data_IF_022815883406
#
_entry.id   IF_022815883406
#
_cell.length_a   1.000
_cell.length_b   1.000
_cell.length_c   1.000
_cell.angle_alpha   90.00
_cell.angle_beta   90.00
_cell.angle_gamma   90.00
#
_symmetry.space_group_name_H-M   'P 1'
#
loop_
_entity.id
_entity.type
_entity.pdbx_description
1 polymer ?
#
# COMPACT_ATOMS: atom_id res chain seq x y z
N UNK A 1 14.89 -18.25 -9.71
CA UNK A 1 13.47 -17.98 -10.15
C UNK A 1 12.24 -17.50 -9.10
N UNK A 2 12.27 -16.79 -8.85
CA UNK A 2 11.18 -16.89 -7.27
C UNK A 2 10.25 -17.36 -7.71
N UNK A 3 9.73 -18.21 -7.29
CA UNK A 3 8.14 -19.09 -7.31
C UNK A 3 7.35 -18.50 -6.60
N UNK A 4 7.40 -17.16 -6.05
CA UNK A 4 6.15 -16.28 -5.08
C UNK A 4 5.71 -15.84 -6.26
N UNK A 5 6.00 -15.22 -7.41
CA UNK A 5 5.38 -14.12 -7.91
C UNK A 5 4.41 -14.22 -8.73
N UNK A 6 4.25 -15.99 -8.35
CA UNK A 6 2.67 -16.42 -9.62
C UNK A 6 1.20 -16.52 -8.85
N UNK A 7 1.59 -16.43 -7.08
CA UNK A 7 0.67 -16.75 -5.58
C UNK A 7 -0.04 -15.09 -5.24
N UNK A 8 0.38 -14.30 -5.59
CA UNK A 8 0.00 -12.44 -5.52
C UNK A 8 -1.17 -12.53 -6.86
N UNK A 9 -2.44 -12.30 -7.26
CA UNK A 9 -3.26 -11.69 -8.59
C UNK A 9 -3.46 -10.22 -7.57
N UNK A 10 -3.26 -9.23 -8.36
CA UNK A 10 -3.92 -7.80 -8.46
C UNK A 10 -5.00 -7.88 -9.68
N UNK A 11 -6.37 -7.75 -9.36
CA UNK A 11 -7.35 -6.95 -9.70
C UNK A 11 -7.45 -5.53 -10.16
N UNK A 12 -7.47 -4.94 -11.05
CA UNK A 12 -7.44 -3.66 -11.17
C UNK A 12 -8.59 -3.56 -11.96
N UNK A 13 -10.23 -3.04 -10.96
CA UNK A 13 -11.77 -2.89 -11.94
C UNK A 13 -11.87 -1.42 -12.00
N UNK A 14 -12.63 -1.07 -13.10
CA UNK A 14 -12.65 -0.13 -13.71
C UNK A 14 -11.69 0.85 -14.47
N UNK A 15 -11.48 1.99 -13.98
CA UNK A 15 -10.97 2.72 -14.75
C UNK A 15 -9.10 3.31 -13.32
N UNK A 16 -9.83 3.47 -12.08
CA UNK A 16 -8.61 3.80 -10.77
C UNK A 16 -8.16 2.86 -11.28
N UNK A 17 -8.45 1.09 -11.28
CA UNK A 17 -7.73 -0.06 -11.31
C UNK A 17 -6.95 -0.17 -12.28
N UNK A 18 -7.31 0.05 -13.33
CA UNK A 18 -6.56 -0.16 -14.62
C UNK A 18 -5.66 0.79 -14.66
N UNK A 19 -5.34 2.03 -14.51
CA UNK A 19 -4.16 2.88 -13.92
C UNK A 19 -3.77 2.26 -13.07
N UNK A 20 -3.76 1.96 -12.06
CA UNK A 20 -2.87 1.40 -11.36
C UNK A 20 -2.20 0.10 -12.20
N UNK A 21 -3.16 -0.83 -12.34
CA UNK A 21 -2.62 -1.84 -13.07
C UNK A 21 -1.17 -1.55 -13.79
N UNK A 22 -1.38 -0.48 -14.65
CA UNK A 22 -0.54 0.22 -15.85
C UNK A 22 0.39 0.75 -15.14
N UNK A 23 0.60 1.40 -13.98
CA UNK A 23 2.03 1.90 -12.89
C UNK A 23 2.51 0.77 -12.71
N UNK A 24 1.97 0.36 -11.87
CA UNK A 24 2.29 -1.55 -11.68
C UNK A 24 3.33 -1.91 -12.55
N UNK A 25 3.00 -1.90 -13.78
CA UNK A 25 3.35 -2.31 -15.27
C UNK A 25 4.63 -1.89 -15.58
N UNK A 26 4.72 -0.69 -15.42
CA UNK A 26 5.54 0.43 -16.08
C UNK A 26 6.71 -0.32 -14.67
N UNK A 27 6.36 0.25 -13.69
CA UNK A 27 7.41 -0.23 -12.68
C UNK A 27 8.12 -1.33 -12.05
N UNK A 28 7.56 -2.94 -13.46
CA UNK A 28 8.22 -3.59 -13.28
C UNK A 28 7.67 -4.74 -11.75
N UNK A 29 6.76 -4.35 -11.17
CA UNK A 29 6.72 -5.33 -10.25
C UNK A 29 6.54 -6.26 -10.44
N UNK A 30 8.00 -7.24 -9.58
CA UNK A 30 8.45 -8.95 -10.07
C UNK A 30 7.36 -10.31 -9.49
N UNK A 31 6.33 -9.44 -8.37
CA UNK A 31 6.12 -10.44 -7.28
C UNK A 31 4.89 -10.36 -7.74
N UNK A 32 3.83 -9.93 -8.79
CA UNK A 32 2.40 -10.06 -8.70
C UNK A 32 1.89 -10.16 -10.56
N UNK A 33 1.17 -10.96 -10.54
CA UNK A 33 -0.01 -10.95 -12.00
C UNK A 33 -0.82 -10.11 -11.81
N UNK A 34 -0.69 -9.15 -12.34
CA UNK A 34 -1.83 -7.86 -12.65
C UNK A 34 -3.13 -8.16 -13.89
N UNK A 35 -4.13 -8.27 -13.96
CA UNK A 35 -5.15 -7.97 -14.69
C UNK A 35 -6.41 -6.78 -14.06
N UNK A 36 -6.65 -6.16 -15.32
CA UNK A 36 -7.41 -4.92 -15.57
C UNK A 36 -9.10 -6.15 -16.26
N UNK A 37 -10.37 -5.46 -15.46
CA UNK A 37 -11.29 -5.86 -15.81
C UNK A 37 -11.94 -4.57 -15.47
N UNK A 38 -13.39 -4.48 -17.06
CA UNK A 38 -14.30 -3.54 -16.78
C UNK A 38 -15.42 -4.26 -17.37
N UNK A 39 -15.38 -5.18 -17.46
CA UNK A 39 -16.54 -6.36 -17.88
C UNK A 39 -16.91 -7.29 -16.86
N UNK A 40 -17.87 -8.21 -16.67
CA UNK A 40 -18.13 -9.11 -16.19
C UNK A 40 -17.81 -10.30 -16.64
N UNK A 41 -18.05 -10.35 -18.06
CA UNK A 41 -17.85 -11.15 -18.67
C UNK A 41 -16.38 -11.62 -18.83
N UNK A 42 -15.56 -10.66 -18.89
CA UNK A 42 -14.34 -10.85 -18.29
C UNK A 42 -13.65 -11.27 -17.18
N UNK A 43 -14.29 -10.96 -15.88
CA UNK A 43 -14.34 -11.88 -14.66
C UNK A 43 -14.50 -13.14 -14.65
N UNK A 44 -15.55 -13.80 -15.33
CA UNK A 44 -15.57 -15.19 -15.69
C UNK A 44 -14.03 -15.71 -16.01
N UNK A 45 -13.51 -15.35 -17.28
CA UNK A 45 -13.34 -16.00 -18.29
C UNK A 45 -11.81 -16.03 -17.87
N UNK A 46 -11.45 -14.80 -17.72
CA UNK A 46 -10.03 -14.74 -17.03
C UNK A 46 -9.65 -15.06 -15.68
N UNK A 47 -10.32 -14.60 -14.98
CA UNK A 47 -10.37 -14.92 -13.28
C UNK A 47 -10.20 -16.32 -12.84
N UNK A 48 -10.82 -17.48 -13.38
CA UNK A 48 -11.33 -18.18 -12.99
C UNK A 48 -9.74 -19.27 -13.69
N UNK A 49 -8.99 -19.16 -14.77
CA UNK A 49 -7.72 -19.57 -14.86
C UNK A 49 -6.89 -19.20 -13.76
N UNK A 50 -6.76 -18.07 -13.58
CA UNK A 50 -5.49 -17.26 -12.66
C UNK A 50 -5.72 -17.51 -11.17
N UNK A 51 -7.06 -17.23 -10.63
CA UNK A 51 -7.22 -17.76 -9.23
C UNK A 51 -6.86 -18.77 -8.57
N UNK A 52 -6.86 -19.90 -9.63
CA UNK A 52 -6.69 -21.45 -8.98
C UNK A 52 -5.06 -21.65 -8.59
N UNK A 53 -3.62 -20.52 -9.00
CA UNK A 53 -2.66 -20.64 -8.81
C UNK A 53 -1.86 -19.78 -8.17
N UNK A 54 -2.98 -18.66 -7.42
CA UNK A 54 -3.15 -17.44 -6.59
C UNK A 54 -3.07 -17.71 -5.13
N UNK A 55 -2.69 -17.27 -4.01
CA UNK A 55 -2.97 -17.43 -2.26
C UNK A 55 -3.37 -16.08 -2.07
N UNK A 56 -2.89 -15.12 -2.60
CA UNK A 56 -3.54 -14.10 -2.56
C UNK A 56 -4.12 -12.93 -3.53
N UNK A 57 -5.24 -12.60 -3.10
CA UNK A 57 -5.60 -11.49 -4.50
C UNK A 57 -5.83 -10.01 -3.80
N UNK A 58 -5.41 -9.05 -4.87
CA UNK A 58 -5.46 -7.91 -4.59
C UNK A 58 -6.89 -7.04 -5.04
N UNK A 59 -7.41 -6.52 -4.69
CA UNK A 59 -8.61 -5.74 -5.82
C UNK A 59 -8.36 -4.21 -5.28
N UNK A 60 -8.70 -3.57 -6.42
CA UNK A 60 -7.98 -1.91 -6.85
C UNK A 60 -9.60 -1.22 -7.57
N UNK A 61 -10.25 -0.76 -7.08
CA UNK A 61 -11.43 -0.29 -8.12
C UNK A 61 -11.70 1.36 -7.07
N UNK A 62 -12.67 1.72 -7.47
CA UNK A 62 -13.30 3.21 -7.77
C UNK A 62 -14.80 3.06 -6.65
N UNK A 63 -15.11 3.04 -5.80
CA UNK A 63 -16.52 2.73 -5.69
C UNK A 63 -17.59 3.56 -5.81
N UNK A 64 -17.46 4.66 -6.15
CA UNK A 64 -18.55 5.78 -6.96
C UNK A 64 -19.16 5.50 -8.09
N UNK A 65 -18.94 4.24 -8.75
CA UNK A 65 -19.46 3.91 -9.86
C UNK A 65 -20.31 2.47 -9.43
N UNK A 66 -21.41 2.56 -10.03
CA UNK A 66 -22.55 1.06 -9.57
C UNK A 66 -22.21 0.40 -10.42
N UNK A 67 -21.43 0.12 -11.16
CA UNK A 67 -20.50 -1.06 -12.33
C UNK A 67 -19.75 -1.61 -11.75
N UNK A 68 -18.72 -0.56 -11.08
CA UNK A 68 -17.40 -0.78 -10.83
C UNK A 68 -17.85 -1.96 -9.19
N UNK A 69 -18.36 -1.04 -8.51
CA UNK A 69 -19.09 -1.37 -7.27
C UNK A 69 -19.20 -2.76 -7.22
N UNK A 70 -20.27 -2.89 -8.26
CA UNK A 70 -21.17 -4.60 -8.27
C UNK A 70 -19.51 -5.71 -8.65
N UNK A 71 -18.96 -4.78 -9.98
CA UNK A 71 -18.00 -5.75 -10.18
C UNK A 71 -16.51 -6.51 -9.04
N UNK A 72 -16.94 -5.21 -7.93
CA UNK A 72 -15.40 -5.57 -6.94
C UNK A 72 -16.11 -6.35 -6.16
N UNK A 73 -17.80 -6.12 -5.55
CA UNK A 73 -18.18 -7.66 -5.23
C UNK A 73 -18.09 -8.71 -5.06
N UNK A 74 -18.68 -8.92 -6.61
CA UNK A 74 -18.56 -10.36 -7.26
C UNK A 74 -16.90 -10.59 -7.41
N UNK A 75 -16.05 -10.17 -7.88
CA UNK A 75 -14.77 -10.73 -7.46
C UNK A 75 -14.38 -11.06 -6.50
N UNK A 76 -14.47 -10.01 -5.10
CA UNK A 76 -14.24 -10.66 -3.95
C UNK A 76 -14.91 -12.16 -3.57
N UNK A 77 -16.66 -11.94 -3.52
CA UNK A 77 -17.46 -12.99 -3.82
C UNK A 77 -16.66 -14.67 -4.05
N UNK A 78 -15.80 -14.49 -5.32
CA UNK A 78 -15.22 -15.89 -6.29
C UNK A 78 -14.02 -15.93 -5.55
N UNK A 79 -13.62 -14.51 -5.12
CA UNK A 79 -11.69 -14.93 -4.49
C UNK A 79 -12.26 -15.96 -3.58
N UNK A 80 -13.46 -15.50 -2.79
CA UNK A 80 -13.40 -16.00 -1.27
C UNK A 80 -13.55 -17.89 -1.26
N UNK A 81 -15.04 -18.07 -2.54
CA UNK A 81 -15.11 -19.10 -2.53
C UNK A 81 -13.93 -20.03 -3.33
N UNK A 82 -13.27 -19.53 -3.85
CA UNK A 82 -11.77 -20.20 -3.75
C UNK A 82 -11.05 -20.28 -2.49
N UNK A 83 -11.44 -20.13 -1.66
CA UNK A 83 -10.40 -20.28 -0.77
C UNK A 83 -9.30 -19.07 -0.35
N UNK A 84 -9.54 -18.16 -0.96
CA UNK A 84 -8.73 -17.65 -0.91
C UNK A 84 -8.17 -15.62 -0.33
N UNK A 85 -7.04 -15.59 0.50
CA UNK A 85 -7.51 -14.26 1.48
C UNK A 85 -7.74 -13.07 0.46
N UNK A 86 -8.07 -12.31 0.54
CA UNK A 86 -8.37 -10.96 -0.46
C UNK A 86 -8.59 -9.58 0.36
N UNK A 87 -7.70 -8.86 -0.07
CA UNK A 87 -7.26 -7.60 0.22
C UNK A 87 -7.86 -6.56 -0.63
N UNK A 88 -8.27 -5.50 -0.32
CA UNK A 88 -8.91 -4.27 -1.23
C UNK A 88 -8.46 -3.31 -0.68
N UNK A 89 -7.94 -2.50 -2.16
CA UNK A 89 -7.42 -0.77 -2.04
C UNK A 89 -8.90 -0.47 -2.81
N UNK A 90 -9.90 0.77 -1.79
CA UNK A 90 -11.17 1.13 -2.73
C UNK A 90 -10.82 2.57 -2.06
N UNK A 91 -11.46 3.25 -3.22
CA UNK A 91 -11.75 4.74 -3.25
C UNK A 91 -12.90 5.25 -2.85
N UNK A 92 -12.85 6.14 -2.34
CA UNK A 92 -14.21 7.32 -1.81
C UNK A 92 -14.19 8.40 -2.93
N UNK A 93 -15.19 8.59 -3.41
CA UNK A 93 -15.17 9.83 -3.91
C UNK A 93 -14.84 11.14 -3.79
N UNK A 94 -14.86 12.29 -4.24
CA UNK A 94 -13.99 13.42 -3.49
C UNK A 94 -15.57 14.18 -3.45
N UNK A 95 -15.60 15.23 -2.92
CA UNK A 95 -16.90 16.42 -2.48
C UNK A 95 -17.75 16.39 -3.59
N UNK A 96 -16.83 17.08 -4.67
CA UNK A 96 -17.49 17.85 -5.73
C UNK A 96 -17.98 16.59 -6.60
N UNK A 97 -18.03 15.50 -6.23
CA UNK A 97 -18.21 14.28 -7.61
C UNK A 97 -19.82 13.68 -7.20
N UNK A 98 -20.04 14.62 -6.24
CA UNK A 98 -21.65 14.42 -5.37
C UNK A 98 -22.14 13.75 -4.41
N UNK A 99 -23.23 13.78 -3.74
CA UNK A 99 -23.26 13.46 -2.58
C UNK A 99 -23.99 11.63 -3.01
N UNK A 100 -24.59 11.91 -4.26
CA UNK A 100 -24.79 10.54 -4.72
C UNK A 100 -23.95 9.27 -4.44
N UNK A 101 -22.76 9.71 -5.25
CA UNK A 101 -21.37 9.02 -5.33
C UNK A 101 -20.91 8.39 -4.32
N UNK A 102 -20.89 9.49 -3.07
CA UNK A 102 -20.45 9.00 -1.90
C UNK A 102 -21.01 8.11 -1.27
N UNK A 103 -22.36 8.54 -0.94
CA UNK A 103 -23.41 7.63 -0.42
C UNK A 103 -23.28 6.16 -1.26
N UNK A 104 -23.41 5.98 -2.25
CA UNK A 104 -22.95 4.86 -2.85
C UNK A 104 -21.89 4.24 -2.92
N UNK A 105 -20.49 4.88 -2.74
CA UNK A 105 -19.43 4.20 -2.45
C UNK A 105 -19.15 3.88 -0.55
N UNK A 106 -19.76 4.26 -0.06
CA UNK A 106 -19.99 4.36 1.58
C UNK A 106 -20.72 2.96 1.56
N UNK A 107 -21.63 2.62 1.42
CA UNK A 107 -22.83 1.71 1.11
C UNK A 107 -22.22 0.24 0.53
N UNK A 108 -20.97 0.64 -0.55
CA UNK A 108 -20.31 -0.60 -1.44
C UNK A 108 -19.39 -1.11 -0.34
N UNK A 109 -18.83 0.02 0.20
CA UNK A 109 -17.58 -0.45 1.26
C UNK A 109 -17.83 -1.12 2.24
N UNK A 110 -19.11 -0.72 3.00
CA UNK A 110 -19.71 -1.09 3.86
C UNK A 110 -20.16 -2.88 3.49
N UNK A 111 -20.16 -2.84 2.15
CA UNK A 111 -20.43 -4.31 1.64
C UNK A 111 -19.73 -5.41 1.76
N UNK A 112 -18.66 -4.64 0.73
CA UNK A 112 -17.57 -4.86 0.65
C UNK A 112 -16.08 -5.50 1.92
N UNK A 113 -16.53 -5.23 3.05
CA UNK A 113 -15.81 -5.28 4.12
C UNK A 113 -16.33 -6.35 4.58
N UNK A 114 -17.42 -7.25 4.46
CA UNK A 114 -18.02 -8.36 5.04
C UNK A 114 -17.38 -9.81 3.79
N UNK A 115 -17.14 -9.18 2.38
CA UNK A 115 -17.01 -10.11 1.55
C UNK A 115 -15.12 -10.27 1.28
N UNK A 116 -14.45 -9.33 2.30
CA UNK A 116 -12.79 -9.34 2.02
C UNK A 116 -12.07 -9.37 2.98
N UNK A 117 -11.05 -10.17 3.63
CA UNK A 117 -10.65 -9.87 4.40
C UNK A 117 -9.71 -9.09 5.19
N UNK A 118 -9.57 -7.71 4.18
CA UNK A 118 -9.10 -6.39 4.75
C UNK A 118 -8.84 -5.77 3.49
N UNK A 119 -9.29 -4.15 4.20
CA UNK A 119 -9.41 -3.81 3.33
C UNK A 119 -8.72 -2.24 3.98
N UNK A 120 -8.04 -1.31 2.80
CA UNK A 120 -7.49 -0.19 2.72
C UNK A 120 -8.65 0.95 2.19
N UNK A 121 -9.28 1.38 2.73
CA UNK A 121 -10.33 3.04 2.03
C UNK A 121 -9.65 3.97 2.00
N UNK A 122 -9.72 4.56 0.82
CA UNK A 122 -8.93 5.57 0.70
C UNK A 122 -10.15 6.85 0.33
N UNK A 123 -10.06 7.85 1.03
CA UNK A 123 -10.83 9.17 0.90
C UNK A 123 -9.97 10.24 0.08
N UNK A 124 -10.29 10.21 -1.03
CA UNK A 124 -9.96 10.99 -2.73
C UNK A 124 -9.47 12.27 -2.08
N UNK A 125 -10.52 12.72 -1.35
CA UNK A 125 -10.17 14.43 -0.17
C UNK A 125 -8.64 14.35 -0.15
N UNK A 126 -8.71 13.67 0.96
CA UNK A 126 -7.17 13.66 1.54
C UNK A 126 -5.94 13.57 1.01
N UNK A 127 -6.14 13.60 -0.48
CA UNK A 127 -5.12 13.31 -1.13
C UNK A 127 -4.78 15.47 -2.07
N UNK A 128 -6.27 15.72 -1.97
CA UNK A 128 -6.52 16.58 -2.75
C UNK A 128 -5.49 18.01 -2.20
N UNK A 129 -3.92 18.08 -2.49
CA UNK A 129 -3.25 18.75 -2.59
C UNK A 129 -3.39 20.57 -2.97
N UNK A 130 -4.61 20.60 -3.34
CA UNK A 130 -4.77 22.29 -4.21
C UNK A 130 -4.74 23.67 -3.32
N UNK A 131 -3.90 23.75 -3.75
CA UNK A 131 -3.82 25.17 -3.49
C UNK A 131 -5.18 26.11 -3.03
N UNK A 132 -5.72 27.14 -2.28
CA UNK A 132 -6.63 27.80 -1.78
C UNK A 132 -6.66 28.68 -2.71
N UNK A 133 -5.53 29.49 -3.41
CA UNK A 133 -5.26 30.69 -4.48
C UNK A 133 -5.70 30.24 -5.76
N UNK A 134 -6.09 29.06 -5.79
CA UNK A 134 -6.21 28.68 -7.65
C UNK A 134 -5.14 27.62 -8.10
N UNK A 135 -5.45 26.90 -9.24
CA UNK A 135 -4.52 26.10 -9.64
C UNK A 135 -4.71 26.34 -11.20
N UNK A 136 -3.65 25.12 -11.89
CA UNK A 136 -3.18 25.11 -13.11
C UNK A 136 -4.09 24.27 -13.76
N UNK A 137 -4.42 23.95 -14.81
CA UNK A 137 -5.20 23.07 -15.30
C UNK A 137 -3.87 21.51 -14.81
N UNK A 138 -2.61 21.90 -15.16
CA UNK A 138 -1.72 20.32 -15.09
C UNK A 138 -1.65 20.05 -13.43
N UNK A 139 -1.61 21.03 -12.65
CA UNK A 139 -1.91 20.68 -11.10
C UNK A 139 -3.01 19.77 -10.67
N UNK A 140 -4.05 20.40 -11.50
CA UNK A 140 -5.13 19.67 -11.16
C UNK A 140 -5.30 18.14 -11.73
N UNK A 141 -4.88 17.69 -12.85
CA UNK A 141 -4.53 16.27 -13.43
C UNK A 141 -3.51 16.08 -12.81
N UNK A 142 -2.72 16.65 -11.80
CA UNK A 142 -1.59 15.79 -11.04
C UNK A 142 -2.12 15.79 -9.61
N UNK A 143 -3.16 15.90 -8.91
CA UNK A 143 -4.24 15.85 -8.02
C UNK A 143 -4.57 14.58 -8.05
N UNK A 144 -5.47 14.60 -9.40
CA UNK A 144 -6.33 13.80 -9.91
C UNK A 144 -5.72 12.11 -9.66
N UNK A 145 -4.48 12.41 -10.38
CA UNK A 145 -3.69 11.07 -10.22
C UNK A 145 -2.77 10.89 -9.19
N UNK A 146 -2.71 11.36 -8.46
CA UNK A 146 -1.80 11.37 -7.43
C UNK A 146 -2.38 10.06 -6.28
N UNK A 147 -3.59 9.72 -6.10
CA UNK A 147 -4.77 9.02 -5.46
C UNK A 147 -4.02 7.25 -6.22
N UNK A 148 -3.95 7.22 -7.64
CA UNK A 148 -3.67 6.16 -8.27
C UNK A 148 -2.01 5.66 -7.80
N UNK A 149 -1.00 6.84 -8.07
CA UNK A 149 -0.13 6.74 -7.94
C UNK A 149 -0.03 6.35 -6.42
N UNK A 150 -0.46 6.33 -5.55
CA UNK A 150 -0.50 6.54 -3.89
C UNK A 150 -1.02 4.88 -3.87
N UNK A 151 -1.82 4.35 -4.09
CA UNK A 151 -2.44 2.97 -4.28
C UNK A 151 -1.39 2.18 -4.93
N UNK A 152 -0.92 2.46 -5.95
CA UNK A 152 0.19 1.79 -6.74
C UNK A 152 1.17 2.08 -5.59
N UNK A 153 2.04 2.90 -4.91
CA UNK A 153 2.96 2.83 -3.98
C UNK A 153 2.72 1.46 -2.88
N UNK A 154 1.82 1.64 -2.41
CA UNK A 154 1.37 1.20 -1.43
C UNK A 154 0.93 -0.67 -1.61
N UNK A 155 0.46 -0.62 -2.77
CA UNK A 155 0.48 -2.19 -3.15
C UNK A 155 2.30 -2.98 -3.40
N UNK A 156 3.04 -1.31 -4.40
CA UNK A 156 4.54 -1.99 -4.57
C UNK A 156 5.08 -2.10 -2.60
N UNK A 157 4.98 -1.18 -1.74
CA UNK A 157 5.50 -1.52 -0.59
C UNK A 157 4.87 -2.73 0.13
N UNK A 158 3.81 -3.25 -0.02
CA UNK A 158 3.53 -4.64 0.32
C UNK A 158 4.06 -5.08 -0.21
N UNK A 159 4.43 -5.60 -1.41
CA UNK A 159 5.33 -6.74 -2.32
C UNK A 159 6.32 -6.68 -1.51
N UNK A 160 7.29 -5.64 -1.35
CA UNK A 160 8.61 -5.22 -0.92
C UNK A 160 8.35 -5.91 0.39
N UNK A 161 7.70 -5.75 1.47
CA UNK A 161 7.53 -6.58 2.44
C UNK A 161 8.00 -8.00 2.33
N UNK A 162 7.67 -8.23 1.47
CA UNK A 162 7.30 -9.76 1.33
C UNK A 162 8.88 -10.41 0.25
N UNK A 163 9.47 -9.54 -0.22
CA UNK A 163 10.41 -9.63 -1.39
C UNK A 163 12.03 -10.01 -1.06
N UNK A 164 11.92 -9.32 -0.02
CA UNK A 164 13.44 -9.18 0.23
C UNK A 164 14.89 -9.81 0.57
N UNK A 165 15.75 -10.22 0.51
CA UNK A 165 17.01 -11.21 0.84
C UNK A 165 17.18 -10.45 2.30
N UNK A 166 17.20 -10.99 3.68
CA UNK A 166 17.79 -10.58 4.35
C UNK A 166 18.15 -11.08 5.82
N UNK A 167 18.63 -10.70 6.52
CA UNK A 167 18.97 -12.09 8.13
C UNK A 167 17.72 -11.84 8.52
N UNK A 168 16.38 -11.26 8.38
CA UNK A 168 14.97 -11.40 9.04
C UNK A 168 14.24 -10.95 7.82
N UNK A 169 13.24 -12.07 7.19
CA UNK A 169 12.89 -12.16 6.28
C UNK A 169 11.38 -12.36 6.99
N UNK A 170 10.11 -11.07 6.08
CA UNK A 170 8.77 -11.61 6.19
C UNK A 170 8.76 -11.97 4.43
N UNK A 171 7.83 -13.03 4.65
CA UNK A 171 7.06 -13.85 3.83
C UNK A 171 5.57 -13.59 3.48
N UNK A 172 5.08 -14.09 2.68
CA UNK A 172 3.41 -14.29 1.75
C UNK A 172 2.61 -14.62 3.07
N UNK A 173 3.10 -15.89 4.14
CA UNK A 173 2.36 -16.48 4.92
C UNK A 173 2.43 -15.25 6.04
N UNK A 174 3.43 -14.19 6.42
CA UNK A 174 3.32 -13.41 7.07
C UNK A 174 2.19 -12.24 7.06
N UNK A 175 2.22 -12.04 5.53
CA UNK A 175 0.96 -10.85 4.91
C UNK A 175 -0.28 -11.47 4.45
N UNK A 176 0.10 -12.65 4.28
CA UNK A 176 -1.97 -13.54 4.67
C UNK A 176 -2.35 -13.37 5.99
N UNK A 177 -0.95 -13.79 6.91
CA UNK A 177 -1.97 -13.54 8.38
C UNK A 177 -2.19 -12.32 8.95
N UNK A 178 -1.65 -11.27 8.64
CA UNK A 178 -1.67 -9.63 9.03
C UNK A 178 -2.94 -9.55 8.29
N UNK A 179 -3.31 -9.69 6.68
CA UNK A 179 -4.38 -9.68 6.06
C UNK A 179 -6.10 -10.30 6.57
N UNK A 180 -5.83 -11.76 6.81
CA UNK A 180 -6.43 -12.84 7.48
C UNK A 180 -7.56 -12.52 9.23
N UNK A 181 -7.00 -11.25 9.63
CA UNK A 181 -7.30 -10.91 10.87
C UNK A 181 -8.44 -10.26 10.57
N UNK A 182 -8.80 -9.84 9.42
CA UNK A 182 -10.08 -8.86 8.83
C UNK A 182 -10.06 -7.39 9.32
N UNK A 183 -11.34 -6.64 8.56
CA UNK A 183 -11.10 -5.60 9.20
C UNK A 183 -10.51 -4.23 8.46
N UNK A 184 -9.60 -3.31 8.58
CA UNK A 184 -8.94 -2.63 7.94
C UNK A 184 -7.44 -2.82 8.18
N UNK A 185 -6.66 -2.61 7.30
CA UNK A 185 -4.92 -2.34 7.45
C UNK A 185 -4.99 -0.85 6.73
N UNK A 186 -3.42 -0.70 7.01
CA UNK A 186 -2.96 0.62 6.69
C UNK A 186 -1.37 0.13 6.13
N UNK A 187 -0.77 0.71 5.13
CA UNK A 187 0.60 0.51 4.71
C UNK A 187 1.60 2.03 4.15
N UNK A 188 2.41 2.71 4.24
CA UNK A 188 3.19 3.03 3.58
C UNK A 188 4.57 2.70 3.93
N UNK A 189 5.70 3.48 3.54
CA UNK A 189 6.81 3.56 3.81
C UNK A 189 7.62 4.97 4.05
N UNK A 190 8.31 5.16 4.40
CA UNK A 190 9.44 6.17 4.63
C UNK A 190 10.77 6.27 4.42
N UNK A 191 11.65 7.17 4.65
CA UNK A 191 12.77 6.97 4.61
C UNK A 191 13.73 8.12 5.61
N UNK A 192 14.49 8.12 6.08
CA UNK A 192 15.68 8.55 6.25
C UNK A 192 17.21 8.90 6.18
N UNK A 193 18.30 9.69 6.57
CA UNK A 193 19.32 9.84 5.80
C UNK A 193 19.75 10.49 7.01
N UNK A 194 21.30 9.45 7.62
CA UNK A 194 21.94 9.73 8.77
C UNK A 194 21.99 9.51 9.85
N UNK A 195 21.96 10.37 10.79
CA UNK A 195 22.25 9.38 12.19
C UNK A 195 20.96 9.03 12.46
N UNK A 196 19.96 9.42 12.84
CA UNK A 196 18.54 9.46 12.77
C UNK A 196 17.72 8.46 12.03
N UNK A 197 18.43 8.29 10.62
CA UNK A 197 17.66 8.19 9.90
C UNK A 197 16.60 6.74 9.86
N UNK A 198 16.27 6.06 11.39
CA UNK A 198 15.33 5.02 11.49
C UNK A 198 14.05 5.81 12.11
N UNK A 199 14.14 6.93 12.77
CA UNK A 199 13.31 7.72 13.68
C UNK A 199 12.65 8.71 13.02
N UNK A 200 13.47 9.30 11.75
CA UNK A 200 13.03 10.21 10.74
C UNK A 200 11.65 9.31 9.83
N UNK A 201 12.54 7.84 9.26
CA UNK A 201 12.24 7.33 8.46
C UNK A 201 10.53 6.40 8.87
N UNK A 202 10.24 6.33 10.37
CA UNK A 202 9.54 6.00 11.29
C UNK A 202 8.67 7.09 11.41
N UNK A 203 9.04 8.27 11.81
CA UNK A 203 7.74 9.05 11.17
C UNK A 203 7.39 10.00 10.53
N UNK A 204 8.22 9.95 9.16
CA UNK A 204 7.82 9.70 8.30
C UNK A 204 6.20 9.17 7.00
N UNK A 205 6.55 7.74 8.18
CA UNK A 205 5.26 6.93 8.14
C UNK A 205 4.48 7.37 8.62
N UNK A 206 4.74 7.59 9.67
CA UNK A 206 3.12 7.74 10.98
C UNK A 206 2.74 9.13 10.68
N UNK A 207 3.34 10.26 9.73
CA UNK A 207 2.66 10.83 9.12
C UNK A 207 1.86 10.96 8.34
N UNK A 208 1.75 10.05 7.45
CA UNK A 208 1.79 10.05 5.72
C UNK A 208 0.05 10.03 5.70
N UNK A 209 -0.56 10.60 5.15
CA UNK A 209 -1.84 10.63 5.10
C UNK A 209 -2.85 9.05 4.64
N UNK A 210 -1.63 8.39 4.74
CA UNK A 210 -2.30 6.35 3.94
C UNK A 210 -2.65 5.81 5.77
N UNK A 211 -1.44 6.27 6.31
CA UNK A 211 -1.49 6.07 7.57
C UNK A 211 -2.22 6.72 8.55
N UNK A 212 -2.61 8.22 8.24
CA UNK A 212 -3.17 8.94 9.37
C UNK A 212 -4.92 8.25 9.42
N UNK A 213 -5.10 7.76 8.19
CA UNK A 213 -6.92 7.14 8.21
C UNK A 213 -7.11 6.52 9.52
N UNK A 214 -5.86 6.04 10.34
CA UNK A 214 -6.21 5.20 11.10
C UNK A 214 -5.27 5.61 12.15
N UNK A 215 -5.64 4.74 13.61
CA UNK A 215 -4.67 4.43 14.67
C UNK A 215 -4.17 3.22 14.82
N UNK A 216 -2.58 3.11 14.09
CA UNK A 216 -2.11 2.26 14.50
C UNK A 216 -1.61 1.41 15.60
N UNK A 217 -1.40 1.64 16.56
CA UNK A 217 -1.67 1.51 17.83
C UNK A 217 -2.76 0.75 18.49
N UNK A 218 -4.07 0.75 17.88
CA UNK A 218 -5.15 -0.01 17.85
C UNK A 218 -5.32 -1.25 16.78
N UNK A 219 -4.00 -1.52 16.50
CA UNK A 219 -3.99 -2.65 14.91
C UNK A 219 -4.13 -4.05 15.97
N UNK A 220 -3.99 -4.98 15.57
CA UNK A 220 -3.79 -6.44 16.43
C UNK A 220 -2.61 -6.84 15.18
N UNK A 221 -2.25 -6.63 14.18
CA UNK A 221 -0.72 -7.39 13.65
C UNK A 221 -0.04 -5.89 13.15
N UNK A 222 1.42 -6.42 13.31
CA UNK A 222 1.96 -4.66 12.85
C UNK A 222 3.40 -5.73 12.04
N UNK A 223 3.52 -5.20 10.76
CA UNK A 223 4.47 -5.95 9.57
C UNK A 223 5.75 -4.72 9.68
N UNK A 224 6.79 -4.47 10.03
CA UNK A 224 7.93 -3.47 10.03
C UNK A 224 8.83 -4.26 9.63
N UNK A 225 9.33 -3.69 8.33
CA UNK A 225 10.28 -3.94 7.34
C UNK A 225 11.51 -2.80 7.01
N UNK A 226 12.76 -3.18 8.02
CA UNK A 226 13.85 -1.93 7.94
C UNK A 226 14.55 -2.53 7.31
N UNK A 227 14.90 -1.83 5.56
CA UNK A 227 16.52 -1.68 4.89
C UNK A 227 17.04 -0.69 5.65
N UNK A 228 18.46 -1.19 5.21
CA UNK A 228 19.65 -0.65 5.38
C UNK A 228 20.93 -0.88 4.57
N UNK A 229 21.99 0.32 4.33
CA UNK A 229 22.92 -0.42 3.47
C UNK A 229 23.78 -1.35 3.58
N UNK A 230 24.25 -2.13 2.82
CA UNK A 230 25.40 -2.63 3.25
C UNK A 230 26.83 -2.23 4.62
N UNK A 231 26.74 -1.34 4.15
CA UNK A 231 27.96 -0.72 5.49
C UNK A 231 27.32 0.25 6.64
N UNK A 232 26.23 0.06 6.89
CA UNK A 232 25.53 0.65 7.80
C UNK A 232 25.84 -0.46 9.04
N UNK A 233 26.40 0.55 9.98
CA UNK A 233 26.42 0.07 11.56
C UNK A 233 25.41 -0.95 12.08
N UNK A 234 25.47 -2.08 11.66
CA UNK A 234 24.30 -2.83 11.64
C UNK A 234 22.83 -2.78 12.59
N UNK A 235 22.03 -3.04 12.68
CA UNK A 235 20.34 -3.01 13.11
C UNK A 235 20.79 -2.74 14.97
N UNK A 236 21.85 -3.47 15.26
CA UNK A 236 22.00 -3.27 17.06
C UNK A 236 22.19 -1.92 16.98
N UNK A 237 22.57 -1.11 16.30
CA UNK A 237 22.53 0.62 16.64
C UNK A 237 21.08 1.16 17.07
N UNK A 238 20.45 0.49 16.02
CA UNK A 238 18.92 1.02 16.19
C UNK A 238 18.18 0.44 16.88
N UNK A 239 18.45 -0.76 17.59
CA UNK A 239 17.69 -1.52 18.33
C UNK A 239 17.00 -1.06 19.64
N UNK A 240 17.47 -0.01 19.83
CA UNK A 240 17.09 1.27 20.74
C UNK A 240 15.92 1.71 20.92
N UNK A 241 16.12 2.50 19.06
CA UNK A 241 14.75 3.26 18.57
C UNK A 241 13.56 2.21 18.40
N UNK A 242 14.15 1.36 17.83
CA UNK A 242 13.05 0.56 16.60
C UNK A 242 12.26 -0.40 18.27
N UNK A 243 12.93 -0.77 19.50
CA UNK A 243 12.02 -0.93 20.60
C UNK A 243 11.65 -0.21 21.42
N UNK A 244 11.68 1.14 21.62
CA UNK A 244 11.05 1.84 21.80
C UNK A 244 9.75 2.20 21.22
N UNK A 245 9.82 2.10 19.69
CA UNK A 245 8.69 2.11 18.77
C UNK A 245 7.69 1.04 19.33
N UNK A 246 8.50 -0.39 18.89
CA UNK A 246 7.81 -1.30 19.49
C UNK A 246 6.38 -1.62 20.97
N UNK A 247 7.57 -1.10 22.02
CA UNK A 247 6.81 -0.47 23.19
C UNK A 247 5.87 0.46 23.20
N UNK A 248 5.13 1.20 22.18
CA UNK A 248 4.20 1.84 21.69
C UNK A 248 2.73 1.24 21.41
N UNK A 249 3.04 0.16 20.76
CA UNK A 249 1.59 -1.08 20.76
C UNK A 249 1.75 -1.42 22.05
N UNK A 250 0.16 -1.70 21.84
CA UNK A 250 -0.55 -2.95 23.38
C UNK A 250 0.49 -4.08 23.71
N UNK A 251 0.04 -4.89 24.35
CA UNK A 251 1.03 -6.32 24.97
C UNK A 251 0.16 -6.98 23.74
N UNK A 252 -1.12 -6.89 23.58
CA UNK A 252 -1.89 -7.72 22.34
C UNK A 252 -1.57 -7.82 20.78
N UNK A 253 -0.80 -6.89 20.69
CA UNK A 253 -0.17 -6.75 19.52
C UNK A 253 1.03 -7.34 18.96
N UNK A 254 0.81 -8.44 17.90
CA UNK A 254 1.91 -9.06 17.52
C UNK A 254 2.45 -8.52 16.32
N UNK A 255 4.04 -8.00 16.65
CA UNK A 255 4.65 -7.42 15.74
C UNK A 255 5.57 -8.61 15.01
N UNK A 256 5.61 -8.06 13.85
CA UNK A 256 7.00 -8.37 12.97
C UNK A 256 7.67 -7.90 12.46
N UNK A 257 8.94 -8.26 12.62
CA UNK A 257 10.07 -7.46 12.28
C UNK A 257 11.24 -8.38 11.20
N UNK A 258 11.09 -7.64 10.39
CA UNK A 258 11.94 -8.00 9.25
C UNK A 258 13.07 -6.85 9.21
N UNK A 259 14.48 -7.75 8.23
CA UNK A 259 15.65 -6.42 8.38
C UNK A 259 16.26 -7.35 7.59
N UNK A 260 16.76 -6.44 6.19
CA UNK A 260 16.90 -6.22 5.30
C UNK A 260 18.67 -5.31 4.77
N UNK A 261 18.75 -5.45 3.85
CA UNK A 261 19.74 -4.82 2.49
C UNK A 261 19.19 -3.95 1.37
N UNK A 262 19.19 -2.88 2.05
CA UNK A 262 18.87 -1.79 0.60
C UNK A 262 19.83 -2.09 -0.63
N UNK A 263 19.39 -3.19 -1.49
CA UNK A 263 19.59 -3.30 -2.92
C UNK A 263 19.70 -2.34 -3.77
N UNK A 264 19.71 -2.05 -4.81
CA UNK A 264 20.06 -0.85 -6.08
C UNK A 264 18.62 -0.96 -6.51
N UNK A 265 18.25 -2.17 -6.92
CA UNK A 265 16.48 -2.32 -6.90
C UNK A 265 15.60 -1.57 -6.28
N UNK A 266 15.58 -2.19 -4.47
CA UNK A 266 14.90 -1.58 -3.80
C UNK A 266 15.32 0.11 -3.76
N UNK A 267 16.39 0.75 -3.91
CA UNK A 267 16.64 2.08 -3.99
C UNK A 267 16.27 2.38 -4.95
N UNK A 268 16.23 2.12 -6.20
CA UNK A 268 15.47 2.45 -7.61
C UNK A 268 14.31 2.87 -8.11
N UNK A 269 13.68 1.87 -6.78
CA UNK A 269 12.26 1.87 -6.67
C UNK A 269 11.53 3.10 -5.76
N UNK A 270 12.67 2.72 -4.72
CA UNK A 270 12.19 3.83 -3.67
C UNK A 270 12.40 5.52 -4.09
N UNK A 271 13.31 5.36 -5.24
CA UNK A 271 13.38 7.31 -5.91
C UNK A 271 12.63 7.29 -7.25
N UNK A 272 11.94 6.52 -8.00
CA UNK A 272 11.14 6.79 -8.43
C UNK A 272 9.46 6.88 -7.85
N UNK A 273 8.85 6.43 -6.40
CA UNK A 273 8.13 6.81 -5.86
C UNK A 273 8.19 8.05 -4.86
N UNK A 274 9.34 8.22 -4.54
CA UNK A 274 9.66 9.52 -3.85
C UNK A 274 9.90 10.99 -4.74
N UNK A 275 10.16 10.58 -6.39
CA UNK A 275 9.73 11.87 -7.26
C UNK A 275 8.24 11.81 -7.50
N UNK A 276 7.35 10.98 -7.65
CA UNK A 276 6.33 11.10 -8.01
C UNK A 276 5.28 11.61 -6.69
N UNK A 277 5.77 11.26 -5.27
CA UNK A 277 4.51 10.91 -4.26
C UNK A 277 4.67 12.06 -3.43
N UNK A 278 6.53 12.53 -3.17
CA UNK A 278 6.58 13.68 -1.97
C UNK A 278 6.85 15.05 -2.22
N UNK A 279 6.95 15.59 -3.62
CA UNK A 279 7.32 16.45 -4.35
C UNK A 279 8.24 16.87 -3.70
N UNK A 280 9.59 16.15 -3.43
CA UNK A 280 10.54 16.87 -2.34
C UNK A 280 11.00 17.95 -2.65
N UNK A 281 10.76 19.29 -1.49
CA UNK A 281 11.18 20.15 -1.95
C UNK A 281 12.47 20.49 -2.74
N UNK A 282 12.87 21.32 -3.62
CA UNK A 282 13.94 21.58 -4.49
C UNK A 282 15.18 21.68 -3.06
N UNK A 283 14.90 21.82 -2.01
CA UNK A 283 15.81 21.62 -0.76
C UNK A 283 16.50 20.25 -0.57
N UNK A 284 16.20 19.00 -0.76
CA UNK A 284 16.79 17.99 -0.70
C UNK A 284 17.36 17.86 -2.58
N UNK A 285 18.39 18.19 -2.57
CA UNK A 285 19.09 18.06 -3.61
C UNK A 285 19.91 16.57 -3.25
N UNK A 286 18.92 15.63 -3.75
CA UNK A 286 19.89 14.33 -3.41
C UNK A 286 20.10 14.48 -4.82
N UNK A 287 21.81 15.04 -4.51
CA UNK A 287 22.69 14.92 -5.85
C UNK A 287 23.22 13.37 -5.60
N UNK A 288 22.30 12.37 -5.89
CA UNK A 288 22.28 10.48 -5.96
C UNK A 288 23.10 10.61 -7.41
N UNK A 289 24.08 11.55 -8.14
CA UNK A 289 24.69 11.54 -9.19
C UNK A 289 26.46 11.22 -8.88
N UNK A 290 26.53 11.70 -7.84
CA UNK A 290 27.59 11.36 -7.08
C UNK A 290 28.26 10.96 -5.89
N UNK A 291 27.08 10.59 -5.34
CA UNK A 291 27.03 10.14 -3.94
C UNK A 291 26.72 8.82 -4.11
N UNK A 292 28.00 8.17 -4.03
CA UNK A 292 27.48 6.42 -3.79
C UNK A 292 26.35 6.63 -2.29
N UNK A 293 24.73 6.32 -2.83
CA UNK A 293 23.97 6.02 -2.13
C UNK A 293 23.89 4.95 -0.58
N UNK A 294 25.46 5.08 -0.51
CA UNK A 294 25.73 3.53 -0.03
C UNK A 294 25.93 3.72 1.71
N UNK A 295 26.01 5.16 2.35
CA UNK A 295 25.99 4.79 3.90
C UNK A 295 25.12 5.57 5.07
N UNK A 296 24.34 6.22 4.29
CA UNK A 296 23.09 6.85 5.11
C UNK A 296 21.97 7.10 5.11
N UNK A 297 21.44 6.20 3.99
CA UNK A 297 19.74 6.48 3.72
C UNK A 297 19.33 5.08 4.34
N UNK A 298 18.32 5.09 5.08
CA UNK A 298 17.23 3.45 5.36
C UNK A 298 15.90 4.10 4.79
N UNK A 299 15.20 2.66 4.84
CA UNK A 299 14.32 2.47 4.61
C UNK A 299 13.07 1.77 5.51
N UNK A 300 11.96 2.45 5.82
CA UNK A 300 11.12 2.10 6.93
C UNK A 300 9.63 1.43 6.24
N UNK A 301 9.49 0.25 5.98
CA UNK A 301 8.28 -0.34 5.52
C UNK A 301 7.13 -0.33 6.86
N UNK A 302 5.94 0.04 6.86
CA UNK A 302 4.88 -0.78 8.33
C UNK A 302 3.73 -0.32 7.27
N UNK A 303 3.17 -1.69 7.71
CA UNK A 303 1.57 -2.55 7.65
C UNK A 303 1.17 -2.88 8.52
N UNK A 304 0.31 -2.25 9.00
CA UNK A 304 -0.50 -2.24 10.26
C UNK A 304 -2.10 -3.32 9.87
N UNK A 305 -2.49 -3.99 10.79
CA UNK A 305 -3.79 -4.86 10.75
C UNK A 305 -5.06 -4.78 11.45
N UNK A 306 -5.85 -5.16 11.31
CA UNK A 306 -7.19 -5.71 12.03
C UNK A 306 -7.66 -4.66 13.14
N UNK A 307 -7.88 -3.15 12.65
CA UNK A 307 -8.64 -2.62 13.29
C UNK A 307 -9.80 -1.98 12.35
N UNK A 308 -10.86 -1.51 13.28
CA UNK A 308 -11.74 -0.74 12.65
C UNK A 308 -11.86 0.72 12.51
N UNK A 309 -11.95 0.91 11.17
CA UNK A 309 -11.90 2.43 10.61
C UNK A 309 -13.22 2.85 11.10
N UNK A 310 -13.46 4.29 11.67
CA UNK A 310 -14.40 4.83 11.86
C UNK A 310 -14.25 5.52 10.60
N UNK A 311 -15.67 5.04 9.72
CA UNK A 311 -16.04 5.71 8.55
C UNK A 311 -16.47 7.07 8.85
N UNK A 312 -16.41 8.29 7.99
CA UNK A 312 -17.18 9.69 8.55
C UNK A 312 -18.73 9.35 8.74
N UNK A 313 -18.93 9.53 9.75
CA UNK A 313 -20.44 9.98 10.25
C UNK A 313 -21.38 10.30 9.57
N UNK A 314 -22.37 10.21 9.16
CA UNK A 314 -23.37 10.80 7.94
C UNK A 314 -23.72 11.98 7.88
#
# INVERSE_FOLDING_TARGET
>A
MNTESNKVLLLGIGETGLQVTQILGRNKVKVITTLGIDEESQLKLLYTHKIQETELVILVADLGSKKEGILTLQAAKLAKEHGKIVASFVTIPRIFEGEKKIMRALETAMELKSEVDASLIINKENFSNLPEDGYSPAELVDSLLAVENRIADAIQNMMALISGHGGVNIDLDDLKSALALGGTFAIDSGFGIGEDRISDAIDMVLSSPMMKTCDIFTSRKVLIRILTPEKSPGIIRYAKIISEFIKKFPQHVDVTLGVGRLDDDDLSLFMILSELVYQLPAAVDVNLGERKADDDLSIVTILASGFDVKLPEK
#
